data_IF_914515680406
#
_entry.id   IF_914515680406
#
_cell.length_a   1.000
_cell.length_b   1.000
_cell.length_c   1.000
_cell.angle_alpha   90.00
_cell.angle_beta   90.00
_cell.angle_gamma   90.00
#
_symmetry.space_group_name_H-M   'P 1'
#
loop_
_entity.id
_entity.type
_entity.pdbx_description
1 polymer ?
#
# COMPACT_ATOMS: atom_id res chain seq x y z
N UNK A 1 2.01 -4.65 -18.17
CA UNK A 1 2.80 -5.00 -16.79
C UNK A 1 4.18 -4.94 -16.69
N UNK A 2 5.28 -4.80 -16.70
CA UNK A 2 6.97 -5.17 -17.03
C UNK A 2 7.29 -6.59 -16.29
N UNK A 3 6.90 -6.89 -15.03
CA UNK A 3 7.35 -7.96 -14.83
C UNK A 3 6.47 -9.07 -15.12
N UNK A 4 5.18 -9.11 -14.93
CA UNK A 4 4.68 -10.20 -16.03
C UNK A 4 4.99 -10.42 -17.06
N UNK A 5 4.92 -9.65 -18.16
CA UNK A 5 5.55 -10.06 -19.27
C UNK A 5 7.16 -10.90 -19.16
N UNK A 6 8.35 -10.77 -17.85
CA UNK A 6 9.29 -11.13 -17.86
C UNK A 6 9.31 -12.63 -16.88
N UNK A 7 8.07 -12.20 -16.30
CA UNK A 7 8.05 -13.66 -15.35
C UNK A 7 6.72 -13.54 -14.72
N UNK A 8 5.50 -14.53 -15.42
CA UNK A 8 4.31 -14.11 -15.52
C UNK A 8 3.65 -15.11 -14.18
N UNK A 9 4.57 -15.93 -13.00
CA UNK A 9 4.67 -16.56 -12.13
C UNK A 9 5.01 -16.01 -10.90
N UNK A 10 5.88 -14.05 -11.22
CA UNK A 10 6.58 -13.66 -9.95
C UNK A 10 5.28 -13.45 -8.70
N UNK A 11 5.80 -13.77 -7.62
CA UNK A 11 4.38 -13.37 -6.52
C UNK A 11 5.09 -12.35 -5.74
N UNK A 12 6.17 -12.79 -5.35
CA UNK A 12 7.18 -11.15 -4.34
C UNK A 12 8.19 -10.44 -4.80
N UNK A 13 8.42 -9.08 -5.02
CA UNK A 13 9.79 -8.57 -5.59
C UNK A 13 10.05 -7.74 -5.09
N UNK A 14 11.41 -7.95 -4.82
CA UNK A 14 12.77 -6.75 -4.16
C UNK A 14 13.41 -7.12 -5.33
N UNK A 15 14.78 -5.65 -4.46
CA UNK A 15 15.75 -5.49 -4.82
C UNK A 15 17.13 -6.06 -4.13
N UNK A 16 18.23 -6.40 -4.90
CA UNK A 16 18.86 -7.51 -3.52
C UNK A 16 19.33 -7.01 -2.83
N UNK A 17 19.57 -5.59 -2.11
CA UNK A 17 19.63 -5.25 -0.84
C UNK A 17 17.95 -5.21 0.49
N UNK A 18 17.06 -5.13 -0.43
CA UNK A 18 15.57 -5.29 0.28
C UNK A 18 15.58 -6.43 0.81
N UNK A 19 16.01 -7.51 -0.37
CA UNK A 19 16.10 -9.06 0.12
C UNK A 19 17.23 -9.59 1.11
N UNK A 20 18.66 -8.76 0.88
CA UNK A 20 19.08 -9.04 2.08
C UNK A 20 18.92 -8.17 3.68
N UNK A 21 18.15 -7.18 3.76
CA UNK A 21 17.63 -6.78 4.70
C UNK A 21 16.65 -7.68 5.86
N UNK A 22 15.97 -8.54 4.50
CA UNK A 22 14.65 -9.35 5.12
C UNK A 22 15.39 -10.45 5.24
N UNK A 23 16.80 -11.01 5.46
CA UNK A 23 17.56 -12.09 6.07
C UNK A 23 17.48 -12.83 4.76
N UNK A 24 17.49 -12.42 3.42
CA UNK A 24 17.61 -13.81 2.10
C UNK A 24 18.39 -12.89 1.29
N UNK A 25 18.70 -14.04 0.29
CA UNK A 25 20.51 -13.91 -0.21
C UNK A 25 19.84 -14.68 -1.65
N UNK A 26 19.83 -13.89 -2.81
CA UNK A 26 19.58 -14.49 -3.88
C UNK A 26 20.50 -15.07 -4.80
N UNK A 27 19.93 -16.28 -5.15
CA UNK A 27 20.88 -17.37 -5.69
C UNK A 27 21.92 -17.18 -6.72
N UNK A 28 22.90 -17.99 -6.63
CA UNK A 28 23.80 -17.43 -7.82
C UNK A 28 23.39 -17.93 -9.01
N UNK A 29 23.34 -17.32 -9.86
CA UNK A 29 23.07 -17.31 -11.42
C UNK A 29 21.67 -16.97 -11.37
N UNK A 30 21.02 -16.61 -10.47
CA UNK A 30 19.31 -16.22 -10.62
C UNK A 30 19.22 -14.90 -11.30
N UNK A 31 18.64 -15.15 -12.73
CA UNK A 31 17.55 -13.99 -13.62
C UNK A 31 16.61 -12.83 -13.12
N UNK A 32 17.74 -11.51 -13.11
CA UNK A 32 17.27 -10.50 -12.70
C UNK A 32 15.76 -10.30 -13.56
N UNK A 33 14.91 -9.36 -12.93
CA UNK A 33 13.64 -8.89 -13.56
C UNK A 33 13.94 -7.89 -13.86
N UNK A 34 13.80 -6.72 -15.03
CA UNK A 34 13.95 -5.59 -15.47
C UNK A 34 12.77 -4.77 -14.89
N UNK A 35 12.86 -3.54 -14.27
CA UNK A 35 11.82 -2.62 -14.07
C UNK A 35 12.51 -1.00 -14.15
N UNK A 36 11.93 -0.66 -14.57
CA UNK A 36 11.59 0.71 -14.51
C UNK A 36 11.63 1.23 -13.28
N UNK A 37 12.80 2.01 -12.48
CA UNK A 37 12.34 2.51 -11.00
C UNK A 37 12.88 3.79 -11.27
N UNK A 38 11.78 5.13 -10.52
CA UNK A 38 11.81 6.33 -10.50
C UNK A 38 13.17 6.81 -9.56
N UNK A 39 13.84 7.90 -10.02
CA UNK A 39 15.31 8.43 -9.41
C UNK A 39 15.02 9.85 -9.25
N UNK A 40 14.66 10.18 -8.18
CA UNK A 40 14.65 11.68 -7.68
C UNK A 40 16.46 12.44 -7.53
N UNK A 41 16.40 13.42 -8.42
CA UNK A 41 17.39 13.94 -8.67
C UNK A 41 16.78 15.50 -7.48
N UNK A 42 17.58 15.09 -6.36
CA UNK A 42 17.68 16.32 -5.74
C UNK A 42 18.81 17.45 -6.30
N UNK A 43 18.15 18.97 -6.54
CA UNK A 43 19.63 19.52 -7.10
C UNK A 43 19.97 20.00 -5.70
N UNK A 44 21.10 20.07 -6.18
CA UNK A 44 21.89 20.47 -4.76
C UNK A 44 22.09 22.17 -4.53
N UNK A 45 21.59 22.36 -3.82
CA UNK A 45 20.80 24.37 -3.29
C UNK A 45 22.78 24.74 -3.14
N UNK A 46 23.62 24.70 -4.40
CA UNK A 46 24.59 25.61 -4.83
C UNK A 46 24.27 26.30 -5.97
N UNK A 47 23.16 27.20 -5.86
CA UNK A 47 22.95 28.48 -6.76
C UNK A 47 21.78 29.55 -6.18
N UNK A 48 22.82 30.10 -5.84
CA UNK A 48 21.93 32.03 -5.48
C UNK A 48 20.89 32.03 -6.27
N UNK A 49 19.55 32.80 -5.30
CA UNK A 49 19.06 33.50 -5.81
C UNK A 49 17.85 33.33 -7.31
N UNK A 50 16.84 32.86 -6.52
CA UNK A 50 15.87 33.35 -7.12
C UNK A 50 14.22 32.52 -7.05
N UNK A 51 13.57 33.24 -6.36
CA UNK A 51 11.61 32.96 -6.35
C UNK A 51 11.09 31.69 -6.45
N UNK A 52 10.24 32.12 -4.55
CA UNK A 52 9.48 30.86 -4.19
C UNK A 52 8.27 30.64 -5.75
N UNK A 53 8.93 29.52 -6.43
CA UNK A 53 7.98 29.19 -7.14
C UNK A 53 8.09 27.32 -7.17
N UNK A 54 6.69 26.29 -6.98
CA UNK A 54 6.82 25.24 -6.69
C UNK A 54 7.91 24.36 -7.89
N UNK A 55 8.99 24.36 -7.57
CA UNK A 55 9.92 23.76 -8.60
C UNK A 55 9.77 22.08 -8.42
N UNK A 56 9.27 21.37 -9.27
CA UNK A 56 8.95 19.36 -9.12
C UNK A 56 10.02 19.26 -9.29
N UNK A 57 10.35 18.19 -8.34
CA UNK A 57 11.59 17.22 -8.16
C UNK A 57 12.00 16.80 -10.08
N UNK A 58 12.61 16.73 -10.69
CA UNK A 58 13.24 16.25 -11.96
C UNK A 58 13.32 14.79 -11.56
N UNK A 59 12.19 13.65 -12.18
CA UNK A 59 12.32 12.08 -12.10
C UNK A 59 12.76 11.67 -13.04
N UNK A 60 13.52 10.62 -13.36
CA UNK A 60 14.44 10.31 -14.65
C UNK A 60 13.66 9.10 -14.13
N UNK A 61 13.82 7.86 -15.13
CA UNK A 61 13.94 6.35 -15.35
C UNK A 61 14.90 5.95 -15.02
N UNK A 62 15.38 5.37 -14.32
CA UNK A 62 16.38 4.08 -14.63
C UNK A 62 16.33 2.68 -14.94
N UNK A 63 16.61 1.56 -15.53
CA UNK A 63 16.31 0.54 -15.49
C UNK A 63 17.29 -0.56 -14.30
N UNK A 64 16.64 -0.69 -13.72
CA UNK A 64 17.44 -1.70 -12.51
C UNK A 64 16.75 -3.14 -12.31
N UNK A 65 17.28 -3.53 -11.83
CA UNK A 65 16.80 -6.00 -11.72
C UNK A 65 16.08 -5.69 -9.99
N UNK A 66 15.33 -6.18 -10.20
CA UNK A 66 14.67 -7.55 -8.46
C UNK A 66 14.77 -8.86 -9.07
N UNK A 67 14.25 -9.22 -8.45
CA UNK A 67 14.20 -10.54 -8.09
C UNK A 67 13.40 -11.39 -7.35
N UNK A 68 12.38 -12.19 -7.73
CA UNK A 68 11.40 -12.91 -7.23
C UNK A 68 12.44 -13.89 -5.67
N UNK A 69 11.40 -13.81 -4.41
CA UNK A 69 11.24 -14.74 -3.77
C UNK A 69 11.85 -15.78 -3.60
N UNK A 70 11.31 -16.61 -5.18
CA UNK A 70 11.65 -17.92 -5.59
C UNK A 70 12.93 -18.37 -5.74
N UNK A 71 13.95 -16.96 -6.18
CA UNK A 71 15.08 -17.03 -6.71
C UNK A 71 16.06 -16.71 -5.43
N UNK A 72 15.38 -16.67 -4.46
CA UNK A 72 16.12 -16.03 -2.72
C UNK A 72 16.18 -17.44 -1.89
N UNK A 73 17.28 -17.47 -0.92
CA UNK A 73 17.38 -18.25 0.35
C UNK A 73 17.29 -17.65 0.84
N UNK A 74 16.36 -18.19 2.43
CA UNK A 74 17.13 -17.25 4.04
C UNK A 74 15.91 -17.53 4.31
N UNK A 75 15.29 -16.73 5.59
CA UNK A 75 14.38 -16.39 6.31
C UNK A 75 12.83 -16.73 5.91
N UNK A 76 12.13 -17.54 6.27
CA UNK A 76 10.83 -17.08 5.33
C UNK A 76 10.43 -15.35 5.55
N UNK A 77 9.20 -15.08 4.19
CA UNK A 77 9.13 -13.73 5.06
C UNK A 77 8.40 -13.62 5.69
N UNK A 78 8.24 -12.28 6.41
CA UNK A 78 7.21 -11.75 7.20
C UNK A 78 6.03 -11.94 6.78
N UNK A 79 5.20 -12.39 7.82
CA UNK A 79 3.35 -12.92 6.96
C UNK A 79 2.93 -11.10 7.41
N UNK A 80 2.26 -10.95 6.40
CA UNK A 80 1.35 -9.80 7.01
C UNK A 80 0.77 -10.32 8.69
N UNK A 81 0.46 -9.69 9.25
CA UNK A 81 0.18 -9.73 10.55
C UNK A 81 -1.39 -9.21 10.44
N UNK A 82 -2.17 -10.15 10.62
CA UNK A 82 -3.63 -9.66 10.71
C UNK A 82 -4.19 -9.27 11.64
N UNK A 83 -4.87 -8.41 11.96
CA UNK A 83 -5.29 -7.44 13.07
C UNK A 83 -5.89 -8.38 13.99
N UNK A 84 -5.70 -8.30 15.37
CA UNK A 84 -5.69 -9.23 16.73
C UNK A 84 -6.25 -8.31 17.98
N UNK A 85 -6.72 -8.75 18.81
CA UNK A 85 -7.23 -8.65 20.09
C UNK A 85 -8.61 -8.03 20.07
N UNK A 86 -9.05 -7.15 21.52
CA UNK A 86 -9.99 -6.47 21.49
C UNK A 86 -10.01 -5.06 21.21
N UNK A 87 -11.00 -4.92 20.42
CA UNK A 87 -11.29 -3.30 19.72
C UNK A 87 -12.18 -2.56 21.21
N UNK A 88 -12.24 -3.33 22.36
CA UNK A 88 -13.08 -2.83 23.80
C UNK A 88 -14.45 -1.42 23.61
N UNK A 89 -15.00 -1.46 22.36
CA UNK A 89 -16.43 -0.96 22.02
C UNK A 89 -15.99 0.20 20.80
N UNK A 90 -14.89 0.93 20.79
CA UNK A 90 -14.17 1.23 19.75
C UNK A 90 -14.63 1.04 18.41
N UNK A 91 -15.28 -0.23 17.71
CA UNK A 91 -15.55 -0.05 16.31
C UNK A 91 -17.06 0.34 16.75
N UNK A 92 -17.64 0.17 17.94
CA UNK A 92 -19.20 1.11 17.77
C UNK A 92 -19.46 2.84 17.53
N UNK A 93 -18.16 3.26 18.61
CA UNK A 93 -18.11 4.34 18.60
C UNK A 93 -17.37 5.20 16.98
N UNK A 94 -16.74 3.92 16.66
CA UNK A 94 -16.37 4.35 15.01
C UNK A 94 -17.24 4.31 13.72
N UNK A 95 -18.52 3.52 14.15
CA UNK A 95 -19.93 3.25 13.29
C UNK A 95 -20.30 4.74 13.50
N UNK A 96 -20.40 4.89 15.10
CA UNK A 96 -21.22 6.48 15.46
C UNK A 96 -20.74 7.29 14.33
N UNK A 97 -19.42 7.56 14.52
CA UNK A 97 -18.32 8.24 14.07
C UNK A 97 -19.09 9.00 12.64
N UNK A 98 -19.16 7.96 11.56
CA UNK A 98 -19.27 7.33 10.10
C UNK A 98 -20.87 7.96 10.09
N UNK A 99 -21.80 7.51 10.66
CA UNK A 99 -22.87 7.96 10.90
C UNK A 99 -23.17 9.12 11.18
N UNK A 100 -22.34 9.77 11.79
CA UNK A 100 -22.46 11.69 12.22
C UNK A 100 -21.96 12.01 11.03
N UNK A 101 -21.25 11.63 9.65
CA UNK A 101 -20.46 12.24 9.03
C UNK A 101 -21.31 11.82 7.60
N UNK A 102 -22.80 11.40 7.92
CA UNK A 102 -23.68 10.67 6.69
C UNK A 102 -23.07 9.85 5.77
N UNK A 103 -22.01 9.38 5.95
CA UNK A 103 -21.39 7.67 5.30
C UNK A 103 -22.24 7.17 6.03
N UNK A 104 -22.87 6.28 5.35
CA UNK A 104 -23.60 4.76 4.85
C UNK A 104 -22.13 3.64 5.05
N UNK A 105 -22.79 2.57 5.82
CA UNK A 105 -21.89 1.65 6.27
C UNK A 105 -22.90 0.49 6.00
N UNK A 106 -21.87 -0.39 4.86
CA UNK A 106 -22.89 -1.59 4.19
C UNK A 106 -21.93 -2.65 4.77
N UNK A 107 -22.21 -4.34 4.50
CA UNK A 107 -21.25 -5.27 4.82
C UNK A 107 -22.21 -6.09 3.17
N UNK A 108 -20.96 -6.42 2.11
CA UNK A 108 -21.32 -7.45 1.27
C UNK A 108 -20.35 -7.90 0.43
N UNK A 109 -20.58 -9.42 0.31
CA UNK A 109 -19.55 -10.22 -0.23
C UNK A 109 -18.93 -10.09 -1.71
N UNK A 110 -19.68 -8.77 -2.34
CA UNK A 110 -19.33 -8.17 -3.48
C UNK A 110 -18.01 -7.58 -4.15
N UNK A 111 -17.13 -7.14 -2.73
CA UNK A 111 -16.10 -6.77 -2.40
C UNK A 111 -15.33 -7.69 -2.95
N UNK A 112 -15.03 -8.87 -2.48
CA UNK A 112 -14.22 -10.03 -2.20
C UNK A 112 -13.25 -9.67 -3.59
N UNK A 113 -11.54 -9.80 -3.28
CA UNK A 113 -10.93 -10.33 -2.67
C UNK A 113 -10.91 -9.01 -1.31
N UNK A 114 -11.30 -7.74 -1.22
CA UNK A 114 -10.69 -6.92 -0.71
C UNK A 114 -11.57 -7.11 0.61
N UNK A 115 -11.29 -6.40 1.80
CA UNK A 115 -11.67 -6.64 2.89
C UNK A 115 -12.64 -5.31 3.44
N UNK A 116 -12.59 -4.06 2.50
CA UNK A 116 -12.83 -3.15 3.08
C UNK A 116 -13.45 -1.88 1.49
N UNK A 117 -13.90 -1.18 1.46
CA UNK A 117 -14.13 -0.20 0.10
C UNK A 117 -14.46 0.87 0.39
N UNK A 118 -14.15 1.89 0.45
CA UNK A 118 -14.90 2.93 0.42
C UNK A 118 -14.70 3.78 -0.83
N UNK A 119 -16.26 4.58 -1.00
CA UNK A 119 -16.61 5.38 -1.85
C UNK A 119 -17.63 6.84 -1.28
N UNK A 120 -17.21 7.64 -2.35
CA UNK A 120 -17.84 9.07 -1.39
C UNK A 120 -18.98 9.23 -0.77
N UNK A 121 -19.72 9.03 -0.06
CA UNK A 121 -20.66 8.99 1.24
C UNK A 121 -20.88 7.55 1.58
N UNK A 122 -20.50 6.66 1.19
CA UNK A 122 -20.48 5.31 1.62
C UNK A 122 -19.28 4.45 1.95
N UNK A 123 -19.40 3.29 3.10
CA UNK A 123 -18.28 2.05 3.23
C UNK A 123 -19.07 1.17 3.24
N UNK A 124 -18.50 -0.09 2.64
CA UNK A 124 -18.45 -1.19 2.35
C UNK A 124 -17.64 -2.24 3.32
N UNK A 125 -17.52 -3.04 4.04
CA UNK A 125 -17.07 -3.97 4.45
C UNK A 125 -17.26 -5.67 4.20
N UNK A 126 -16.24 -6.49 4.26
CA UNK A 126 -16.58 -7.56 3.91
C UNK A 126 -17.14 -8.18 4.98
N UNK A 127 -18.16 -9.12 4.83
CA UNK A 127 -18.60 -9.45 6.20
C UNK A 127 -17.88 -10.96 7.04
N UNK A 128 -18.03 -11.38 7.83
CA UNK A 128 -17.49 -12.44 8.78
C UNK A 128 -16.03 -12.12 9.22
N UNK A 129 -15.36 -10.65 9.22
CA UNK A 129 -14.26 -10.81 9.93
C UNK A 129 -14.02 -10.50 11.31
N UNK A 130 -13.13 -10.80 11.84
CA UNK A 130 -13.46 -10.69 13.35
C UNK A 130 -13.03 -9.53 13.70
N UNK A 131 -13.48 -9.47 15.49
CA UNK A 131 -13.87 -7.91 15.91
C UNK A 131 -12.62 -7.09 15.04
N UNK A 132 -11.07 -7.45 15.96
CA UNK A 132 -10.37 -6.85 15.65
C UNK A 132 -9.77 -6.15 13.85
N UNK A 133 -10.05 -7.45 13.09
CA UNK A 133 -10.01 -7.17 11.37
C UNK A 133 -11.58 -6.27 11.20
N UNK A 134 -12.69 -6.16 11.52
CA UNK A 134 -13.70 -5.36 11.27
C UNK A 134 -13.03 -3.81 11.95
N UNK A 135 -12.83 -4.09 12.99
CA UNK A 135 -12.07 -2.59 13.23
C UNK A 135 -11.47 -1.79 12.47
N UNK A 136 -10.15 -2.62 12.21
CA UNK A 136 -8.76 -2.13 11.42
C UNK A 136 -9.38 -1.61 10.12
N UNK A 137 -10.33 -2.60 9.51
CA UNK A 137 -10.29 -2.51 8.09
C UNK A 137 -11.30 -1.04 8.24
N UNK A 138 -12.36 -0.58 9.26
CA UNK A 138 -13.11 0.12 9.21
C UNK A 138 -12.46 1.78 9.75
N UNK A 139 -11.56 1.36 10.23
CA UNK A 139 -10.64 2.51 10.88
C UNK A 139 -9.94 2.94 9.04
N UNK A 140 -9.22 2.43 8.15
CA UNK A 140 -8.60 2.49 7.00
C UNK A 140 -9.45 2.90 6.21
N UNK A 141 -10.41 2.55 5.77
CA UNK A 141 -11.70 2.89 5.13
C UNK A 141 -11.99 4.06 6.18
N UNK A 142 -12.41 4.84 6.87
CA UNK A 142 -12.58 5.69 7.17
C UNK A 142 -11.79 6.99 7.47
N UNK A 143 -10.38 6.60 7.76
CA UNK A 143 -9.09 7.57 6.77
C UNK A 143 -9.35 7.99 5.76
N UNK A 144 -9.61 6.70 4.50
CA UNK A 144 -9.78 7.27 3.11
C UNK A 144 -11.23 8.35 3.23
N UNK A 145 -11.92 8.35 3.69
CA UNK A 145 -13.09 9.03 3.41
C UNK A 145 -12.76 10.54 4.20
N UNK A 146 -11.42 9.87 5.51
CA UNK A 146 -11.76 11.89 5.77
C UNK A 146 -10.29 12.26 4.75
N UNK A 147 -9.71 11.63 4.03
CA UNK A 147 -8.44 12.15 3.07
C UNK A 147 -9.24 12.62 2.02
N UNK A 148 -9.98 12.08 1.22
CA UNK A 148 -10.58 12.20 -0.24
C UNK A 148 -11.72 12.71 -0.28
N UNK A 149 -12.39 12.33 1.27
CA UNK A 149 -14.08 13.04 0.72
C UNK A 149 -14.40 14.35 0.49
N UNK A 150 -13.22 15.36 1.07
CA UNK A 150 -13.37 16.80 0.65
C UNK A 150 -13.25 17.82 -0.15
N UNK A 151 -12.19 16.35 -1.38
CA UNK A 151 -12.08 17.10 -2.73
C UNK A 151 -13.35 17.04 -3.44
N UNK A 152 -14.11 17.34 -3.35
CA UNK A 152 -15.71 17.37 -4.77
C UNK A 152 -16.87 18.36 -3.79
N UNK A 153 -16.34 19.65 -3.19
CA UNK A 153 -16.77 21.08 -3.24
C UNK A 153 -16.73 22.23 -4.48
N UNK A 154 -17.20 21.54 -5.56
CA UNK A 154 -17.15 23.01 -6.51
C UNK A 154 -18.58 23.14 -6.92
#
# INVERSE_FOLDING_TARGET
MLIASQRPDATHVAGFQTWKQLGRFVKKGAKGILILAPVLLHKDAEASDREEGTERPVVHFRAVYVFDVADTDGKPLPELGNADGDPSGHTERLKEFIASRGIQLEYSDTIYPAQGQYSPGKIVLLPGQCAAEEFATLAHETGHALLHGQDRRS
#
